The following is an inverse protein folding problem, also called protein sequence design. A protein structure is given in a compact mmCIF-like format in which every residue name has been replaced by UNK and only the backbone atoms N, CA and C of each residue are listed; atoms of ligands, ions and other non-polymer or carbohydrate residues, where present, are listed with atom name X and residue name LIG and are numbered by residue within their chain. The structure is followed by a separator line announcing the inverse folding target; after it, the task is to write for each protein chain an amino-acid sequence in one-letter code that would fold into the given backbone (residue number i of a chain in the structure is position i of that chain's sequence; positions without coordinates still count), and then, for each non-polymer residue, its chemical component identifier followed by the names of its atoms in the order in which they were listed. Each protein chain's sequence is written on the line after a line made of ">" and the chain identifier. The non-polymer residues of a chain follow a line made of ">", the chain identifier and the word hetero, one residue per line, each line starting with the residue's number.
data_IF_536885396776
#
_entry.id   IF_536885396776
#
_cell.length_a   1.000
_cell.length_b   1.000
_cell.length_c   1.000
_cell.angle_alpha   90.00
_cell.angle_beta   90.00
_cell.angle_gamma   90.00
#
_symmetry.space_group_name_H-M   'P 1'
#
loop_
_entity.id
_entity.type
_entity.pdbx_description
1 polymer ?
#
# COMPACT_ATOMS: atom_id res chain seq x y z
N UNK A 1 6.18 -2.28 19.38
CA UNK A 1 5.60 -1.20 18.73
C UNK A 1 5.72 -0.53 19.74
N UNK A 2 6.13 0.74 18.92
CA UNK A 2 6.18 2.01 20.03
C UNK A 2 4.51 3.06 19.16
N UNK A 3 3.67 2.14 19.37
CA UNK A 3 2.82 2.95 19.24
C UNK A 3 2.05 3.21 20.55
N UNK A 4 1.22 4.87 20.58
CA UNK A 4 0.59 5.00 21.96
C UNK A 4 -0.99 4.45 21.95
N UNK A 5 -1.29 3.38 22.09
CA UNK A 5 -2.55 2.77 21.76
C UNK A 5 -2.18 1.46 21.99
N UNK A 6 -3.27 0.64 22.42
CA UNK A 6 -3.88 -0.58 22.65
C UNK A 6 -4.94 -1.28 21.88
N UNK A 7 -4.25 -1.89 20.51
CA UNK A 7 -4.90 -2.64 19.68
C UNK A 7 -5.99 -3.31 20.09
N UNK A 8 -7.02 -3.85 20.10
CA UNK A 8 -8.26 -4.93 19.80
C UNK A 8 -7.60 -5.91 18.77
N UNK A 9 -7.99 -7.15 19.13
CA UNK A 9 -7.58 -8.71 18.54
C UNK A 9 -8.00 -8.47 17.12
N UNK A 10 -8.80 -8.04 16.40
CA UNK A 10 -8.98 -7.51 15.00
C UNK A 10 -8.54 -6.73 14.05
N UNK A 11 -7.83 -5.38 15.13
CA UNK A 11 -7.44 -4.34 14.43
C UNK A 11 -5.55 -4.67 14.26
N UNK A 12 -4.90 -5.81 15.62
CA UNK A 12 -3.99 -6.52 15.48
C UNK A 12 -3.88 -7.63 14.29
N UNK A 13 -4.95 -8.31 13.65
CA UNK A 13 -4.92 -9.10 12.40
C UNK A 13 -4.62 -8.10 11.16
N UNK A 14 -5.72 -6.96 11.39
CA UNK A 14 -5.58 -6.40 10.06
C UNK A 14 -3.87 -5.76 9.92
N UNK A 15 -3.49 -5.40 10.90
CA UNK A 15 -1.90 -4.36 10.89
C UNK A 15 -1.21 -5.77 10.82
N UNK A 16 -0.94 -6.94 11.00
CA UNK A 16 -0.31 -7.96 10.71
C UNK A 16 -0.57 -8.58 9.27
N UNK A 17 -1.52 -8.62 8.51
CA UNK A 17 -1.78 -9.04 7.79
C UNK A 17 -1.64 -7.60 6.37
N UNK A 18 -1.52 -6.31 6.55
CA UNK A 18 -1.11 -5.17 6.03
C UNK A 18 0.54 -4.86 6.00
N UNK A 19 1.48 -5.71 7.23
CA UNK A 19 2.58 -5.74 7.49
C UNK A 19 3.37 -6.38 6.72
N UNK A 20 2.47 -8.02 6.45
CA UNK A 20 2.68 -8.68 5.50
C UNK A 20 2.63 -8.59 4.00
N UNK A 21 1.55 -7.94 3.58
CA UNK A 21 1.47 -7.36 2.49
C UNK A 21 2.97 -6.66 1.92
N UNK A 22 3.17 -5.60 2.89
CA UNK A 22 4.35 -4.55 2.67
C UNK A 22 5.57 -5.31 2.67
N UNK A 23 5.95 -6.31 3.69
CA UNK A 23 7.17 -7.13 3.69
C UNK A 23 7.27 -8.15 1.96
N UNK A 24 5.68 -8.22 1.25
CA UNK A 24 6.24 -8.74 0.40
C UNK A 24 5.75 -8.10 -1.21
N UNK A 25 5.75 -6.24 -0.49
CA UNK A 25 6.37 -5.87 -2.05
C UNK A 25 4.49 -5.53 -2.47
N UNK A 26 3.46 -5.87 -1.83
CA UNK A 26 2.23 -5.95 -2.07
C UNK A 26 1.51 -4.59 -2.11
N UNK A 27 0.23 -4.05 -2.26
CA UNK A 27 -0.80 -3.13 -2.04
C UNK A 27 -1.58 -4.08 -1.53
N UNK A 28 -2.35 -3.25 -0.72
CA UNK A 28 -3.55 -3.80 0.27
C UNK A 28 -5.11 -3.14 -0.22
N UNK A 29 -6.35 -3.72 0.18
CA UNK A 29 -7.46 -2.88 0.39
C UNK A 29 -7.84 -3.29 1.73
N UNK A 30 -8.15 -2.17 2.88
CA UNK A 30 -8.35 -2.20 3.95
C UNK A 30 -9.64 -2.15 4.09
N UNK A 31 -10.63 -2.96 3.94
CA UNK A 31 -12.18 -2.84 3.71
C UNK A 31 -13.16 -3.29 5.21
N UNK A 32 -12.72 -2.68 6.09
CA UNK A 32 -13.38 -2.43 7.50
C UNK A 32 -14.79 -1.49 7.75
N UNK A 33 -15.85 -1.67 8.37
CA UNK A 33 -17.01 -0.95 8.26
C UNK A 33 -16.02 0.29 9.15
N UNK A 34 -17.20 1.15 8.67
CA UNK A 34 -17.00 2.74 9.52
C UNK A 34 -16.64 2.51 10.99
N UNK A 35 -15.58 3.23 11.71
CA UNK A 35 -15.04 3.45 13.03
C UNK A 35 -14.32 2.27 13.31
N UNK A 36 -14.03 1.41 13.07
CA UNK A 36 -13.19 0.40 12.91
C UNK A 36 -11.63 0.31 13.46
N UNK A 37 -11.59 1.98 13.24
CA UNK A 37 -9.99 2.27 13.25
C UNK A 37 -9.72 1.76 12.34
N UNK A 38 -9.64 1.88 11.32
CA UNK A 38 -9.16 2.01 9.66
C UNK A 38 -7.79 3.11 10.24
N UNK A 39 -7.92 3.76 10.57
CA UNK A 39 -6.49 5.29 10.44
C UNK A 39 -5.66 4.88 11.74
N UNK A 40 -6.35 3.76 12.75
CA UNK A 40 -4.98 3.56 13.52
C UNK A 40 -4.51 2.24 13.20
N UNK A 41 -4.58 1.49 12.87
CA UNK A 41 -4.30 0.39 11.90
C UNK A 41 -3.17 0.29 11.50
N UNK A 42 -3.45 1.78 10.57
CA UNK A 42 -2.57 2.63 9.23
C UNK A 42 -1.46 2.92 9.89
N UNK A 43 -1.70 4.05 10.88
CA UNK A 43 -0.83 4.84 11.69
C UNK A 43 0.18 3.41 12.21
N UNK A 44 -0.71 2.48 12.81
CA UNK A 44 0.60 1.33 13.19
C UNK A 44 1.76 0.63 12.29
N UNK A 45 0.88 0.54 11.19
CA UNK A 45 1.88 0.16 10.38
C UNK A 45 3.23 1.03 10.18
N UNK A 46 2.23 2.17 9.36
CA UNK A 46 3.27 3.39 9.58
C UNK A 46 4.51 3.53 10.44
N UNK A 47 3.69 3.72 11.49
CA UNK A 47 5.06 4.15 12.77
C UNK A 47 6.07 2.70 13.25
N UNK A 48 5.80 1.23 12.84
CA UNK A 48 6.46 -0.06 12.13
C UNK A 48 7.65 0.47 11.34
N UNK A 49 6.97 0.66 10.19
CA UNK A 49 8.38 0.68 8.62
C UNK A 49 9.21 1.70 9.11
N UNK A 50 8.89 2.84 9.99
CA UNK A 50 9.63 4.03 9.85
C UNK A 50 10.56 3.78 11.24
N UNK A 51 9.97 3.03 12.23
CA UNK A 51 10.89 2.54 13.52
C UNK A 51 12.18 1.41 13.15
N UNK A 52 11.74 0.92 11.93
CA UNK A 52 13.05 -0.52 11.71
C UNK A 52 13.94 0.32 11.06
N UNK A 53 13.97 1.62 10.74
CA UNK A 53 15.20 2.18 10.48
C UNK A 53 16.37 2.17 11.78
N UNK A 54 15.69 2.46 13.11
CA UNK A 54 17.05 2.46 14.01
C UNK A 54 17.48 1.44 14.56
N UNK A 55 16.77 0.05 14.39
CA UNK A 55 17.38 -0.89 15.12
C UNK A 55 18.59 -1.67 13.98
N UNK A 56 18.44 -1.10 12.41
CA UNK A 56 19.25 -1.70 11.19
C UNK A 56 20.87 -0.77 11.98
N UNK A 57 20.76 0.25 12.22
CA UNK A 57 21.94 1.19 12.43
C UNK A 57 23.00 0.34 13.64
N UNK A 58 22.36 -0.21 14.75
CA UNK A 58 22.88 -0.20 15.92
C UNK A 58 23.90 -2.02 15.69
N UNK A 59 23.14 -2.70 15.04
CA UNK A 59 23.22 -3.83 15.09
C UNK A 59 24.63 -4.40 13.93
N UNK A 60 24.40 -3.29 13.10
CA UNK A 60 25.94 -3.13 12.47
C UNK A 60 27.28 -3.23 13.40
N UNK A 61 27.58 -2.60 14.30
CA UNK A 61 28.37 -2.05 15.32
C UNK A 61 28.92 -2.83 16.36
N UNK A 62 28.27 -4.30 16.36
CA UNK A 62 28.37 -4.86 17.81
C UNK A 62 28.69 -6.42 17.12
N UNK A 63 29.17 -6.42 15.57
CA UNK A 63 29.47 -7.59 15.11
C UNK A 63 31.36 -7.10 14.84
N UNK A 64 32.08 -7.08 15.82
CA UNK A 64 33.37 -7.61 16.04
C UNK A 64 33.71 -7.63 17.36
N UNK A 65 33.13 -8.98 18.29
CA UNK A 65 34.05 -10.17 18.49
C UNK A 65 32.76 -11.20 18.83
N UNK A 66 33.42 -12.16 18.60
CA UNK A 66 32.32 -13.92 19.22
C UNK A 66 33.40 -14.21 19.86
N UNK A 67 32.70 -15.05 20.88
CA UNK A 67 32.38 -15.99 21.72
C UNK A 67 32.04 -17.05 21.28
N UNK A 68 32.85 -18.38 21.20
CA UNK A 68 31.87 -19.94 20.89
C UNK A 68 31.40 -19.88 22.01
N UNK A 69 30.16 -20.63 22.70
CA UNK A 69 29.74 -21.57 22.67
C UNK A 69 28.28 -21.78 23.25
N UNK A 70 27.09 -22.90 22.75
CA UNK A 70 26.47 -23.86 23.15
C UNK A 70 25.32 -23.73 23.46
N UNK A 71 24.11 -24.10 23.20
CA UNK A 71 23.04 -24.87 23.38
C UNK A 71 21.86 -24.39 23.33
N UNK A 72 20.74 -24.19 21.96
CA UNK A 72 19.81 -25.23 21.75
C UNK A 72 18.91 -24.76 22.52
N UNK A 73 17.77 -23.83 22.22
CA UNK A 73 16.28 -24.18 21.75
C UNK A 73 15.64 -23.12 20.56
N UNK A 74 15.93 -24.03 19.16
CA UNK A 74 14.92 -23.65 18.04
C UNK A 74 13.23 -23.45 18.50
N UNK A 75 13.20 -22.41 18.68
CA UNK A 75 11.63 -21.84 18.45
C UNK A 75 11.14 -21.82 17.14
N UNK A 76 10.69 -23.33 16.61
CA UNK A 76 10.56 -23.36 15.43
C UNK A 76 9.03 -22.52 14.91
N UNK A 77 8.95 -21.44 14.57
CA UNK A 77 7.92 -21.17 14.04
C UNK A 77 6.89 -21.52 12.58
N UNK A 78 6.22 -22.22 13.36
CA UNK A 78 5.10 -22.86 12.54
C UNK A 78 4.71 -21.78 11.50
N UNK A 79 5.12 -22.40 10.29
CA UNK A 79 4.56 -21.11 8.54
C UNK A 79 3.13 -22.14 8.45
N UNK A 80 2.56 -21.20 8.55
CA UNK A 80 1.01 -21.21 8.14
C UNK A 80 1.03 -22.01 6.61
N UNK A 81 0.49 -23.01 6.25
CA UNK A 81 0.91 -23.99 4.65
C UNK A 81 0.12 -23.51 3.87
N UNK A 82 -0.91 -22.35 3.85
CA UNK A 82 -1.74 -21.81 3.00
C UNK A 82 -0.71 -20.85 1.78
N UNK A 83 0.26 -21.02 1.92
CA UNK A 83 1.25 -20.42 0.96
C UNK A 83 2.31 -21.30 0.30
N UNK A 84 1.78 -22.41 0.06
CA UNK A 84 2.54 -23.84 -0.77
C UNK A 84 1.61 -24.08 -1.60
N UNK A 85 0.92 -23.11 -2.57
CA UNK A 85 0.16 -23.37 -3.59
C UNK A 85 1.28 -23.27 -4.70
N UNK A 86 1.90 -24.04 -5.82
CA UNK A 86 2.60 -24.15 -6.91
C UNK A 86 2.43 -23.07 -7.89
N UNK A 87 2.87 -22.53 -8.61
CA UNK A 87 2.74 -21.70 -9.67
C UNK A 87 1.53 -22.44 -10.62
N UNK A 88 0.74 -22.12 -11.05
CA UNK A 88 -0.28 -22.44 -11.86
C UNK A 88 -0.42 -21.83 -13.25
N UNK A 89 0.44 -22.64 -14.06
CA UNK A 89 0.87 -22.63 -15.57
C UNK A 89 -0.35 -22.49 -16.54
N UNK A 90 -0.49 -21.71 -17.19
CA UNK A 90 -1.41 -21.95 -18.57
C UNK A 90 -0.97 -22.87 -19.24
N UNK A 91 -1.63 -23.63 -19.51
CA UNK A 91 -1.72 -24.92 -20.77
C UNK A 91 -2.16 -24.57 -22.00
N UNK A 92 -2.09 -25.42 -23.09
CA UNK A 92 -2.75 -24.46 -24.41
C UNK A 92 -4.22 -24.33 -24.68
N UNK A 93 -4.85 -24.42 -23.20
CA UNK A 93 -6.31 -24.47 -23.62
C UNK A 93 -7.07 -23.51 -22.93
N UNK A 94 -5.53 -21.96 -22.29
CA UNK A 94 -6.35 -20.70 -21.82
C UNK A 94 -6.19 -20.52 -20.29
N UNK A 95 -5.44 -21.74 -19.60
CA UNK A 95 -5.71 -22.15 -18.25
C UNK A 95 -4.18 -21.27 -17.94
N UNK A 96 -4.40 -19.79 -16.92
CA UNK A 96 -3.33 -18.71 -16.97
C UNK A 96 -2.26 -19.74 -15.66
N UNK A 97 -1.00 -19.89 -15.76
CA UNK A 97 0.21 -19.70 -14.80
C UNK A 97 0.19 -19.10 -13.69
N UNK A 98 -0.38 -18.75 -13.12
CA UNK A 98 -0.60 -17.86 -11.57
C UNK A 98 0.52 -17.04 -11.26
N UNK A 99 1.53 -17.54 -11.12
CA UNK A 99 2.99 -16.77 -10.54
C UNK A 99 3.96 -17.08 -11.91
N UNK A 100 4.08 -17.15 -13.23
CA UNK A 100 4.93 -17.02 -14.27
C UNK A 100 5.36 -15.30 -14.68
N UNK A 101 6.42 -15.32 -14.12
CA UNK A 101 7.24 -13.73 -14.38
C UNK A 101 6.52 -12.77 -13.88
N UNK A 102 5.70 -12.38 -12.48
CA UNK A 102 5.66 -11.40 -12.10
C UNK A 102 6.60 -10.33 -11.94
N UNK A 103 7.87 -10.80 -12.54
CA UNK A 103 9.60 -10.11 -11.76
C UNK A 103 9.66 -9.47 -13.04
N UNK A 104 9.22 -9.23 -14.20
CA UNK A 104 9.59 -8.56 -15.70
C UNK A 104 8.54 -7.77 -15.68
N UNK A 105 8.93 -6.43 -15.99
CA UNK A 105 7.94 -5.43 -16.12
C UNK A 105 6.78 -5.23 -15.89
N UNK A 106 7.22 -4.66 -14.31
CA UNK A 106 6.44 -3.55 -13.71
C UNK A 106 6.65 -1.95 -13.64
N UNK A 107 7.40 -1.69 -15.02
CA UNK A 107 8.42 -0.52 -14.73
C UNK A 107 7.76 0.93 -14.80
N UNK A 108 6.36 0.73 -14.79
CA UNK A 108 5.66 2.59 -15.50
C UNK A 108 5.78 2.94 -13.90
N UNK A 109 5.59 2.70 -12.52
CA UNK A 109 5.05 2.85 -11.32
C UNK A 109 5.85 2.51 -10.18
N UNK A 110 6.58 1.81 -10.45
CA UNK A 110 7.71 1.32 -9.23
C UNK A 110 8.74 1.66 -9.32
N UNK A 111 9.33 2.45 -8.66
CA UNK A 111 10.28 3.47 -8.38
C UNK A 111 11.78 2.19 -7.94
N UNK A 112 12.34 2.37 -9.24
CA UNK A 112 13.59 1.63 -9.39
C UNK A 112 14.39 1.82 -8.01
N UNK A 113 14.79 0.31 -7.32
CA UNK A 113 15.71 0.45 -6.49
C UNK A 113 17.20 0.82 -6.66
N UNK A 114 17.35 1.84 -7.24
CA UNK A 114 18.31 2.99 -7.29
C UNK A 114 19.11 2.39 -6.17
N UNK A 115 20.25 1.94 -6.52
CA UNK A 115 21.69 1.82 -5.65
C UNK A 115 21.58 2.80 -4.63
N UNK A 116 20.82 3.22 -3.09
CA UNK A 116 21.22 4.01 -2.56
C UNK A 116 23.32 4.59 -2.29
N UNK A 117 22.94 5.81 -3.02
CA UNK A 117 23.88 6.63 -2.75
C UNK A 117 23.90 6.69 -1.66
N UNK A 118 25.29 6.27 -0.80
CA UNK A 118 25.60 6.00 1.10
C UNK A 118 24.96 7.41 1.77
N UNK A 119 24.31 8.81 1.45
CA UNK A 119 24.03 9.49 1.72
C UNK A 119 22.48 9.85 2.54
N UNK A 120 22.02 8.78 2.17
CA UNK A 120 20.13 9.11 3.18
C UNK A 120 19.98 7.76 3.52
N UNK A 121 20.44 7.70 4.79
CA UNK A 121 19.49 6.03 5.51
C UNK A 121 18.15 6.23 5.70
N UNK A 122 17.50 7.89 5.56
CA UNK A 122 15.39 7.48 5.81
C UNK A 122 15.08 7.32 4.62
N UNK A 123 14.16 6.37 4.87
CA UNK A 123 13.33 6.37 3.71
C UNK A 123 12.02 7.53 3.59
N UNK A 124 12.06 7.48 2.55
CA UNK A 124 11.00 8.20 1.39
C UNK A 124 9.58 8.75 2.66
N UNK A 125 8.85 9.76 2.13
CA UNK A 125 7.73 10.18 2.82
C UNK A 125 6.78 9.19 2.86
N UNK A 126 5.30 9.07 3.30
CA UNK A 126 4.41 8.28 3.21
C UNK A 126 2.98 9.70 2.55
N UNK A 127 2.48 9.64 1.35
CA UNK A 127 1.41 10.29 1.12
C UNK A 127 0.33 9.65 1.41
N UNK A 128 -0.33 10.43 1.99
CA UNK A 128 -1.96 10.25 2.84
C UNK A 128 -2.90 11.21 2.18
N UNK A 129 -3.96 10.39 1.06
CA UNK A 129 -4.72 11.48 0.65
C UNK A 129 -5.76 10.27 0.98
N UNK A 130 -6.54 11.94 1.29
CA UNK A 130 -8.49 11.99 2.27
C UNK A 130 -9.12 12.85 1.91
N UNK A 131 -10.54 12.43 2.14
CA UNK A 131 -11.35 13.60 1.60
C UNK A 131 -11.05 15.19 2.61
N UNK A 132 -11.17 16.10 1.87
CA UNK A 132 -10.80 17.93 2.94
C UNK A 132 -11.49 17.57 4.20
N UNK A 133 -12.71 16.67 4.52
CA UNK A 133 -13.11 16.63 5.97
C UNK A 133 -12.53 15.65 7.17
N UNK A 134 -11.52 14.97 6.75
CA UNK A 134 -11.16 13.82 7.35
C UNK A 134 -9.55 14.29 7.80
N UNK A 135 -9.04 15.35 7.07
CA UNK A 135 -7.66 15.73 7.01
C UNK A 135 -7.25 16.31 7.98
N UNK A 136 -8.08 17.13 9.12
CA UNK A 136 -7.45 17.29 10.75
C UNK A 136 -8.19 16.28 11.47
N UNK A 137 -9.09 15.53 11.74
CA UNK A 137 -9.04 13.89 12.07
C UNK A 137 -7.73 13.45 11.85
N UNK A 138 -7.81 12.93 10.86
CA UNK A 138 -5.83 12.31 10.72
C UNK A 138 -4.49 12.85 11.13
N UNK A 139 -4.78 14.35 10.81
CA UNK A 139 -3.13 14.56 11.23
C UNK A 139 -3.99 14.57 13.48
N UNK A 140 -4.78 14.99 14.01
CA UNK A 140 -5.19 14.61 14.85
C UNK A 140 -4.74 12.95 15.81
N UNK A 141 -5.23 12.51 14.87
CA UNK A 141 -4.69 11.07 15.29
C UNK A 141 -3.53 10.60 15.20
N UNK A 142 -2.85 10.92 13.99
CA UNK A 142 -1.68 10.64 13.57
C UNK A 142 -0.76 11.53 14.86
N UNK A 143 -0.51 12.93 15.57
CA UNK A 143 -0.46 13.42 16.60
C UNK A 143 -0.34 12.49 18.15
N UNK A 144 -1.97 12.30 18.08
CA UNK A 144 -1.81 11.17 19.38
C UNK A 144 -1.26 9.98 19.30
N UNK A 145 -1.11 8.68 18.38
CA UNK A 145 -1.08 7.75 18.32
C UNK A 145 0.57 7.27 17.56
N UNK A 146 1.48 8.30 17.51
CA UNK A 146 2.48 8.66 16.61
C UNK A 146 3.70 9.50 17.13
N UNK A 147 4.96 8.94 16.70
CA UNK A 147 6.07 9.82 17.06
C UNK A 147 6.62 10.40 15.67
N UNK A 148 5.49 10.04 14.54
CA UNK A 148 6.13 10.27 13.22
C UNK A 148 5.95 11.72 13.07
N UNK A 149 6.70 12.53 12.19
CA UNK A 149 6.92 14.07 11.90
C UNK A 149 6.02 14.01 10.98
N UNK A 150 4.89 15.11 10.65
CA UNK A 150 3.80 15.32 10.11
C UNK A 150 3.63 16.64 9.33
N UNK A 151 3.17 16.73 7.80
CA UNK A 151 3.13 17.90 7.34
C UNK A 151 1.62 17.76 6.62
N UNK A 152 0.96 19.00 6.40
CA UNK A 152 -0.18 19.20 5.56
C UNK A 152 0.64 19.57 3.91
N UNK A 153 0.40 19.72 3.09
CA UNK A 153 0.61 19.70 1.47
C UNK A 153 -0.25 20.38 1.16
N UNK A 154 0.21 21.65 1.13
CA UNK A 154 -1.50 22.75 0.26
C UNK A 154 -0.94 23.30 -0.40
N UNK A 155 -1.80 24.69 -0.97
CA UNK A 155 -1.46 25.43 -1.74
C UNK A 155 -0.18 26.52 -1.58
N UNK A 156 -0.41 26.91 -0.26
CA UNK A 156 0.85 27.73 0.60
C UNK A 156 1.99 26.30 1.04
N UNK A 157 2.22 25.44 1.03
CA UNK A 157 3.29 25.06 1.05
C UNK A 157 4.58 25.48 0.17
N UNK A 158 5.66 26.11 0.94
CA UNK A 158 6.89 26.70 0.40
C UNK A 158 7.68 25.51 0.35
N UNK A 159 8.50 25.25 -1.04
CA UNK A 159 9.57 25.01 -1.15
C UNK A 159 9.98 25.50 -2.40
N UNK A 160 11.58 25.44 -2.65
CA UNK A 160 12.20 25.98 -3.57
C UNK A 160 11.74 25.43 -4.99
N UNK A 161 10.96 25.98 -5.59
CA UNK A 161 10.67 25.54 -6.80
C UNK A 161 11.94 24.96 -7.61
N UNK A 162 11.55 23.54 -8.21
CA UNK A 162 12.47 22.56 -8.73
C UNK A 162 12.65 21.61 -7.54
N UNK A 163 13.07 22.06 -6.54
CA UNK A 163 12.92 20.83 -5.60
C UNK A 163 12.13 20.16 -4.45
N UNK A 164 11.22 19.92 -4.92
CA UNK A 164 9.84 19.07 -4.25
C UNK A 164 10.40 18.20 -2.89
N UNK A 165 11.37 17.68 -3.17
CA UNK A 165 11.83 16.05 -2.08
C UNK A 165 12.65 17.23 -1.23
N UNK A 166 12.76 18.62 -1.45
CA UNK A 166 13.33 18.64 0.00
C UNK A 166 12.23 19.04 1.08
N UNK A 167 10.96 19.25 0.85
CA UNK A 167 9.96 19.00 1.73
C UNK A 167 10.10 18.04 1.82
N UNK A 168 9.31 17.02 1.12
CA UNK A 168 8.97 16.04 1.46
C UNK A 168 9.66 15.11 2.43
N UNK A 169 11.14 14.81 2.13
CA UNK A 169 12.14 14.30 2.69
C UNK A 169 12.20 14.74 4.33
N UNK A 170 11.39 15.73 4.86
CA UNK A 170 11.54 16.48 5.96
C UNK A 170 10.31 15.76 6.90
N UNK A 171 9.53 15.33 6.42
CA UNK A 171 7.98 14.65 7.54
C UNK A 171 8.02 13.12 6.77
N UNK A 172 7.61 12.20 8.29
CA UNK A 172 7.12 10.75 7.33
C UNK A 172 6.11 10.87 6.71
N UNK A 173 5.30 11.67 7.54
CA UNK A 173 3.69 11.57 6.77
C UNK A 173 3.45 12.95 6.00
N UNK A 174 3.01 13.06 5.04
CA UNK A 174 2.38 14.34 4.33
C UNK A 174 0.85 13.75 3.84
N UNK A 175 -0.03 14.70 4.50
CA UNK A 175 -1.36 14.51 4.60
C UNK A 175 -1.80 15.40 3.07
N UNK A 176 -2.68 14.96 2.44
CA UNK A 176 -3.31 15.85 0.80
C UNK A 176 -4.80 15.80 0.99
N UNK A 177 -5.51 16.87 0.23
CA UNK A 177 -6.80 16.39 0.12
C UNK A 177 -6.46 15.75 -1.16
N UNK A 178 -7.57 14.82 -1.69
CA UNK A 178 -8.12 14.89 -3.28
C UNK A 178 -7.66 15.86 -4.11
N UNK A 179 -8.08 17.11 -3.84
CA UNK A 179 -8.23 17.97 -4.84
C UNK A 179 -6.73 18.62 -4.97
N UNK A 180 -6.64 18.78 -3.74
CA UNK A 180 -4.57 19.15 -3.45
C UNK A 180 -4.22 18.40 -4.85
N UNK A 181 -3.99 17.10 -4.29
CA UNK A 181 -3.75 16.14 -5.06
C UNK A 181 -3.63 16.16 -6.54
N UNK A 182 -4.81 16.59 -7.38
CA UNK A 182 -5.50 16.76 -8.58
C UNK A 182 -4.69 17.93 -9.19
N UNK A 183 -4.72 19.09 -8.28
CA UNK A 183 -4.26 20.23 -8.64
C UNK A 183 -2.36 20.24 -9.11
N UNK A 184 -1.54 19.35 -8.16
CA UNK A 184 -0.39 19.45 -7.60
C UNK A 184 0.18 17.79 -8.05
N UNK A 185 -0.55 17.39 -9.34
CA UNK A 185 -0.45 16.17 -9.62
C UNK A 185 1.03 16.39 -10.21
N UNK A 186 1.62 17.25 -10.80
CA UNK A 186 3.08 17.45 -11.42
C UNK A 186 3.83 17.67 -10.99
N UNK A 187 4.15 18.08 -9.34
CA UNK A 187 5.45 18.06 -8.49
C UNK A 187 4.98 16.65 -7.48
N UNK A 188 4.06 16.18 -7.04
CA UNK A 188 3.32 14.80 -6.67
C UNK A 188 4.17 13.70 -7.81
N UNK A 189 4.23 13.38 -8.86
CA UNK A 189 4.08 12.20 -9.60
C UNK A 189 6.10 12.73 -9.90
N UNK A 190 6.79 13.65 -9.56
CA UNK A 190 8.01 13.49 -9.67
C UNK A 190 8.98 13.04 -8.38
N UNK A 191 8.50 12.74 -7.35
CA UNK A 191 8.61 12.01 -5.98
C UNK A 191 8.13 10.78 -5.95
N UNK A 192 9.27 9.57 -5.91
CA UNK A 192 8.78 8.42 -4.89
C UNK A 192 8.56 8.01 -3.86
N UNK A 193 6.92 8.13 -3.18
CA UNK A 193 6.64 8.01 -1.99
C UNK A 193 7.34 6.51 -1.23
N UNK A 194 7.66 6.44 -0.28
CA UNK A 194 7.97 5.09 0.41
C UNK A 194 5.70 4.25 0.33
N UNK A 195 5.31 4.82 0.98
CA UNK A 195 3.38 4.72 0.88
C UNK A 195 2.97 5.61 0.18
N UNK A 196 1.80 5.30 -0.65
CA UNK A 196 0.59 6.42 -1.02
C UNK A 196 -0.91 5.36 -0.22
N UNK A 197 -1.46 6.33 0.44
CA UNK A 197 -2.43 5.58 1.44
C UNK A 197 -3.68 6.16 0.66
N UNK A 198 -4.50 5.86 0.31
CA UNK A 198 -6.18 6.72 0.08
C UNK A 198 -7.01 6.21 0.89
N UNK A 199 -7.72 7.12 1.52
CA UNK A 199 -8.62 6.82 2.58
C UNK A 199 -10.03 7.24 1.63
N UNK A 200 -11.24 6.89 2.48
CA UNK A 200 -12.67 6.85 1.59
C UNK A 200 -12.42 6.87 -0.14
N UNK A 201 -11.76 5.53 -0.68
CA UNK A 201 -11.33 5.19 -2.00
C UNK A 201 -12.39 5.00 -3.00
N UNK A 202 -13.70 5.00 -2.68
CA UNK A 202 -14.68 5.45 -3.50
C UNK A 202 -14.22 6.53 -4.06
N UNK A 203 -13.29 7.16 -4.31
CA UNK A 203 -13.50 8.69 -4.24
C UNK A 203 -12.32 8.29 -6.17
N UNK A 204 -11.97 6.96 -6.00
CA UNK A 204 -10.99 6.65 -7.18
C UNK A 204 -11.83 5.54 -8.10
N UNK A 205 -13.09 5.22 -7.81
CA UNK A 205 -13.96 4.50 -8.25
C UNK A 205 -14.26 4.35 -10.09
N UNK A 206 -14.42 5.37 -10.29
CA UNK A 206 -14.20 5.92 -12.11
C UNK A 206 -13.56 6.00 -12.37
N UNK A 207 -12.61 4.57 -13.73
CA UNK A 207 -11.63 5.21 -14.34
C UNK A 207 -11.84 6.41 -14.86
N UNK A 208 -12.94 6.87 -15.73
CA UNK A 208 -12.79 8.14 -16.32
C UNK A 208 -12.39 9.22 -15.77
N UNK A 209 -12.75 9.47 -14.32
CA UNK A 209 -12.38 10.82 -13.33
C UNK A 209 -10.95 10.97 -13.22
N UNK A 210 -10.91 12.32 -13.39
CA UNK A 210 -9.42 13.10 -12.79
C UNK A 210 -8.47 12.65 -12.06
N UNK A 211 -9.39 12.65 -10.69
CA UNK A 211 -8.72 11.74 -9.24
C UNK A 211 -8.59 10.82 -9.71
N UNK A 212 -9.10 9.30 -10.52
CA UNK A 212 -8.22 8.15 -10.53
C UNK A 212 -7.42 8.32 -10.98
N UNK A 213 -6.93 9.15 -12.73
CA UNK A 213 -5.98 9.58 -13.76
C UNK A 213 -4.81 9.65 -12.85
N UNK A 214 -4.81 11.11 -12.07
CA UNK A 214 -3.86 11.28 -11.13
C UNK A 214 -3.61 10.49 -10.40
N UNK A 215 -4.61 9.97 -9.28
CA UNK A 215 -3.85 8.65 -8.66
C UNK A 215 -2.79 7.16 -9.18
N UNK A 216 -3.28 6.86 -10.10
CA UNK A 216 -2.36 6.08 -10.97
C UNK A 216 -1.26 5.98 -11.42
N UNK A 217 -1.08 7.85 -11.57
CA UNK A 217 0.30 8.64 -12.01
C UNK A 217 1.09 8.34 -11.08
N UNK A 218 0.95 8.78 -9.72
CA UNK A 218 1.57 8.72 -8.38
C UNK A 218 2.50 7.71 -8.57
N UNK A 219 3.72 7.92 -8.08
CA UNK A 219 4.98 6.91 -7.79
C UNK A 219 5.40 7.09 -6.19
N UNK A 220 5.40 5.30 -6.03
CA UNK A 220 5.37 4.84 -4.69
C UNK A 220 5.90 3.30 -4.96
N UNK A 221 6.29 2.80 -3.44
CA UNK A 221 7.13 1.59 -3.24
C UNK A 221 5.73 0.73 -2.94
N UNK A 222 4.81 1.11 -2.13
CA UNK A 222 3.66 0.27 -2.10
C UNK A 222 1.91 1.44 -1.71
N UNK A 223 1.08 0.95 -2.17
CA UNK A 223 -0.28 1.26 -1.68
C UNK A 223 -1.05 0.77 -1.53
N UNK A 224 -1.80 1.31 -0.26
CA UNK A 224 -2.84 0.72 0.04
C UNK A 224 -4.13 2.10 0.42
N UNK A 225 -5.26 1.06 0.04
CA UNK A 225 -6.27 2.33 0.02
C UNK A 225 -7.73 1.55 0.98
N UNK A 226 -8.20 2.38 1.74
CA UNK A 226 -8.96 2.27 3.08
C UNK A 226 -10.50 2.40 2.76
N UNK A 227 -11.79 1.68 2.61
CA UNK A 227 -12.68 1.96 2.80
C UNK A 227 -13.67 1.46 3.34
N UNK A 228 -15.02 1.92 3.84
CA UNK A 228 -15.91 1.20 4.47
C UNK A 228 -16.91 0.06 3.45
N UNK A 229 -16.46 0.12 2.05
CA UNK A 229 -17.54 -0.43 1.08
C UNK A 229 -16.73 -0.75 -0.08
N UNK A 230 -15.98 -2.25 -0.29
CA UNK A 230 -14.62 -2.73 -1.21
C UNK A 230 -15.29 -3.22 -2.35
N UNK A 231 -16.49 -3.55 -2.15
CA UNK A 231 -17.21 -4.12 -3.28
C UNK A 231 -18.57 -3.86 -3.77
N UNK A 232 -19.09 -3.00 -3.11
CA UNK A 232 -20.98 -2.98 -2.92
C UNK A 232 -21.20 -2.12 -4.18
N UNK A 233 -20.95 -1.93 -5.58
CA UNK A 233 -21.15 -0.82 -6.28
C UNK A 233 -21.32 -1.25 -8.00
N UNK A 234 -19.82 -2.12 -7.97
CA UNK A 234 -19.97 -2.66 -9.37
C UNK A 234 -18.82 -2.90 -9.65
N UNK A 235 -18.24 -3.85 -10.30
CA UNK A 235 -16.94 -4.66 -10.94
C UNK A 235 -15.71 -3.88 -11.18
N UNK A 236 -16.68 -2.69 -11.58
CA UNK A 236 -15.55 -1.81 -12.50
C UNK A 236 -15.23 -0.85 -11.79
N UNK A 237 -15.57 -0.29 -10.45
CA UNK A 237 -15.49 0.54 -8.97
C UNK A 237 -14.34 -0.59 -8.32
N UNK A 238 -14.32 -2.03 -8.30
CA UNK A 238 -13.79 -2.92 -7.93
C UNK A 238 -12.31 -2.89 -8.56
N UNK A 239 -12.36 -2.99 -10.00
CA UNK A 239 -11.21 -3.07 -10.81
C UNK A 239 -10.65 -1.70 -10.78
N UNK A 240 -10.98 -0.88 -10.57
CA UNK A 240 -10.39 0.79 -10.59
C UNK A 240 -9.79 1.28 -9.30
N UNK A 241 -10.24 0.64 -8.08
CA UNK A 241 -9.01 0.45 -6.92
C UNK A 241 -8.20 -0.77 -7.00
N UNK A 242 -7.91 -1.72 -7.72
CA UNK A 242 -7.10 -3.03 -7.51
C UNK A 242 -5.86 -2.09 -9.03
N UNK A 243 -6.48 -1.96 -10.34
CA UNK A 243 -5.31 -1.19 -10.95
C UNK A 243 -4.94 0.02 -10.25
N UNK A 244 -5.52 0.50 -9.28
CA UNK A 244 -4.29 1.43 -8.16
C UNK A 244 -3.47 0.73 -7.60
N UNK A 245 -3.73 -0.47 -6.71
CA UNK A 245 -3.05 -1.18 -5.59
C UNK A 245 -1.87 -2.24 -6.51
N UNK A 246 -2.56 -2.51 -7.58
CA UNK A 246 -1.78 -3.51 -8.22
C UNK A 246 -2.30 -3.59 -9.50
N UNK A 247 -1.79 -2.73 -10.76
CA UNK A 247 -2.01 -2.52 -12.35
C UNK A 247 -1.87 -3.89 -12.60
N UNK A 248 -0.83 -4.60 -12.55
CA UNK A 248 -1.16 -5.84 -13.30
C UNK A 248 -2.12 -7.29 -13.10
N UNK A 249 -2.10 -6.98 -12.05
CA UNK A 249 -2.90 -8.60 -11.00
C UNK A 249 -4.70 -8.55 -12.32
N UNK A 250 -5.50 -7.50 -12.28
CA UNK A 250 -6.54 -7.89 -13.22
C UNK A 250 -6.35 -7.16 -14.69
N UNK A 251 -5.27 -6.91 -14.92
CA UNK A 251 -5.00 -6.27 -16.02
C UNK A 251 -5.77 -5.03 -16.41
N UNK A 252 -5.45 -4.86 -18.11
CA UNK A 252 -6.19 -3.27 -18.12
C UNK A 252 -8.04 -3.32 -18.46
N UNK A 253 -8.58 -2.69 -18.08
CA UNK A 253 -10.10 -2.29 -18.33
C UNK A 253 -10.62 -3.18 -19.43
N UNK A 254 -10.10 -2.94 -20.31
CA UNK A 254 -11.37 -4.21 -21.51
C UNK A 254 -10.80 -4.87 -21.48
N UNK A 255 -9.49 -6.09 -20.57
CA UNK A 255 -9.89 -7.17 -20.79
C UNK A 255 -10.06 -7.81 -19.39
N UNK A 256 -10.05 -6.87 -18.49
CA UNK A 256 -10.75 -7.58 -17.35
C UNK A 256 -12.71 -7.38 -17.67
N UNK A 257 -13.02 -6.44 -18.32
CA UNK A 257 -14.55 -6.40 -18.74
C UNK A 257 -15.24 -7.45 -19.57
N UNK A 258 -14.05 -8.22 -20.52
CA UNK A 258 -14.46 -9.33 -21.27
C UNK A 258 -14.43 -10.77 -20.41
N UNK A 259 -13.21 -10.88 -19.22
CA UNK A 259 -12.60 -11.86 -18.68
C UNK A 259 -13.67 -12.20 -17.74
N UNK A 260 -14.33 -11.17 -16.86
CA UNK A 260 -14.96 -10.84 -15.18
C UNK A 260 -16.11 -10.81 -16.11
N UNK A 261 -16.37 -8.70 -16.41
CA UNK A 261 -17.47 -8.44 -16.00
C UNK A 261 -18.55 -9.25 -16.87
N UNK A 262 -18.43 -9.30 -18.14
CA UNK A 262 -19.20 -9.32 -18.78
C UNK A 262 -19.79 -11.12 -18.79
N UNK A 263 -18.83 -12.10 -18.28
CA UNK A 263 -19.37 -14.02 -18.16
C UNK A 263 -19.80 -13.43 -16.73
N UNK A 264 -19.66 -12.97 -16.06
CA UNK A 264 -20.83 -12.77 -14.27
C UNK A 264 -21.65 -12.04 -14.37
N UNK A 265 -21.79 -11.19 -15.42
CA UNK A 265 -23.21 -10.54 -15.93
C UNK A 265 -24.22 -11.88 -16.32
N UNK A 266 -23.39 -12.79 -16.94
CA UNK A 266 -24.63 -13.76 -17.87
C UNK A 266 -24.84 -14.77 -17.02
N UNK A 267 -24.06 -15.15 -15.71
CA UNK A 267 -24.58 -15.76 -14.60
C UNK A 267 -23.22 -16.81 -14.72
N UNK A 268 -22.01 -16.49 -14.87
CA UNK A 268 -21.35 -17.27 -15.03
C UNK A 268 -20.47 -17.08 -13.43
N UNK A 269 -20.86 -18.35 -12.79
CA UNK A 269 -20.44 -18.56 -11.21
C UNK A 269 -18.94 -18.63 -10.95
N UNK A 270 -18.20 -19.34 -11.99
CA UNK A 270 -16.82 -20.05 -11.75
C UNK A 270 -16.24 -18.82 -11.66
N UNK A 271 -16.41 -17.76 -12.55
CA UNK A 271 -15.64 -16.79 -13.06
C UNK A 271 -15.60 -15.90 -11.71
N UNK A 272 -16.96 -15.23 -11.57
CA UNK A 272 -17.36 -14.95 -9.87
C UNK A 272 -15.92 -15.45 -8.89
N UNK A 273 -16.75 -17.24 -8.89
CA UNK A 273 -15.45 -17.44 -7.88
C UNK A 273 -13.98 -17.17 -8.27
N UNK A 274 -13.55 -17.37 -9.24
CA UNK A 274 -12.14 -16.86 -9.72
C UNK A 274 -11.82 -15.76 -9.36
N UNK A 275 -12.60 -14.65 -9.76
CA UNK A 275 -12.39 -13.18 -9.29
C UNK A 275 -11.99 -13.20 -7.97
N UNK A 276 -13.08 -13.92 -6.83
CA UNK A 276 -12.49 -13.42 -5.80
C UNK A 276 -11.91 -14.28 -5.01
N UNK A 277 -11.07 -15.67 -5.68
CA UNK A 277 -9.79 -16.25 -5.58
C UNK A 277 -8.80 -15.00 -5.61
N UNK A 278 -8.69 -14.53 -6.46
CA UNK A 278 -7.50 -13.54 -7.06
C UNK A 278 -7.34 -12.29 -5.71
N UNK A 279 -8.65 -11.60 -5.24
CA UNK A 279 -8.64 -10.73 -4.72
C UNK A 279 -8.46 -10.99 -3.10
N UNK A 280 -9.13 -11.89 -2.96
CA UNK A 280 -8.70 -12.15 -1.09
C UNK A 280 -7.63 -11.77 -0.59
N UNK A 281 -6.30 -12.51 -0.99
CA UNK A 281 -5.53 -12.16 -0.52
C UNK A 281 -4.92 -10.57 -0.15
N UNK A 282 -5.51 -9.67 -0.66
CA UNK A 282 -5.33 -8.25 -0.88
C UNK A 282 -6.26 -6.86 -0.06
N UNK A 283 -7.61 -7.99 0.65
CA UNK A 283 -8.49 -7.24 0.77
C UNK A 283 -8.99 -7.65 2.45
#
# INVERSE_FOLDING_TARGET
>A
IEIKAQLRPYQQKGYAWMMNLYEQGFGGCLADDMGLGKTLQTLTLLQKIYSRNHDDSDTEREKTELPKNKSGISVEYERNPILKSEPVRIDEMGQFELFGDLTKENTLNKCEVSQRTAETTRKPSTLIVVPTSLLHNWKREAARFTTLSMAEYNSNSHYKEGHPEQFFNRFHLIFISYGTMRNKLDVLRQYCFEYIVLDESQNIKNSDSLTFRSAIQLRSRHRLVLTGTPIENSLKDLWAQFHFLQPDLLGNESAFTKQFINPIKQGNSRMELRLRQLITPFI
#
